data_IF_279507283978
#
_entry.id   IF_279507283978
#
_cell.length_a   1.000
_cell.length_b   1.000
_cell.length_c   1.000
_cell.angle_alpha   90.00
_cell.angle_beta   90.00
_cell.angle_gamma   90.00
#
_symmetry.space_group_name_H-M   'P 1'
#
loop_
_entity.id
_entity.type
_entity.pdbx_description
1 polymer ?
#
# COMPACT_ATOMS: atom_id res chain seq x y z
N UNK A 1 2.51 -3.87 17.43
CA UNK A 1 3.50 -4.40 16.75
C UNK A 1 4.77 -4.85 16.98
N UNK A 2 4.91 -4.91 18.52
CA UNK A 2 6.43 -5.26 18.76
C UNK A 2 6.92 -7.00 18.78
N UNK A 3 7.39 -7.00 18.30
CA UNK A 3 8.29 -8.59 18.30
C UNK A 3 7.67 -9.04 16.79
N UNK A 4 6.31 -9.10 16.26
CA UNK A 4 5.75 -9.40 15.25
C UNK A 4 6.74 -9.66 14.07
N UNK A 5 7.03 -10.92 13.60
CA UNK A 5 7.92 -10.35 12.05
C UNK A 5 6.67 -10.22 11.24
N UNK A 6 6.79 -8.80 10.07
CA UNK A 6 6.00 -8.54 9.25
C UNK A 6 6.87 -8.75 7.67
N UNK A 7 6.29 -9.37 6.64
CA UNK A 7 6.32 -9.44 5.42
C UNK A 7 6.01 -7.84 4.59
N UNK A 8 7.56 -7.50 4.38
CA UNK A 8 7.14 -5.89 3.32
C UNK A 8 7.58 -6.53 2.02
N UNK A 9 7.13 -5.67 1.36
CA UNK A 9 7.87 -6.09 -0.06
C UNK A 9 9.29 -5.31 -0.08
N UNK A 10 9.85 -5.47 -1.08
CA UNK A 10 11.51 -4.44 -1.14
C UNK A 10 11.18 -3.44 -1.42
N UNK A 11 10.60 -2.27 -0.30
CA UNK A 11 11.45 -1.15 -0.01
C UNK A 11 11.40 -0.38 1.38
N UNK A 12 12.81 0.17 1.50
CA UNK A 12 13.33 0.83 2.34
C UNK A 12 12.88 1.37 3.34
N UNK A 13 11.98 2.11 3.11
CA UNK A 13 10.74 3.13 3.54
C UNK A 13 9.79 2.02 4.87
N UNK A 14 8.89 1.29 3.45
CA UNK A 14 8.31 0.52 4.51
C UNK A 14 9.18 -0.72 5.93
N UNK A 15 10.59 -0.87 5.77
CA UNK A 15 11.41 -1.69 6.22
C UNK A 15 11.47 -0.92 7.71
N UNK A 16 11.84 0.62 7.61
CA UNK A 16 11.88 1.42 8.46
C UNK A 16 10.88 1.90 9.26
N UNK A 17 10.00 1.84 8.66
CA UNK A 17 8.28 2.40 9.35
C UNK A 17 7.83 1.25 10.04
N UNK A 18 8.04 -0.08 9.09
CA UNK A 18 7.23 -1.02 10.53
C UNK A 18 8.66 -1.28 11.96
N UNK A 19 9.90 -1.28 11.68
CA UNK A 19 10.69 -1.23 12.58
C UNK A 19 10.77 -0.23 13.74
N UNK A 20 10.11 1.24 13.19
CA UNK A 20 9.61 2.37 14.16
C UNK A 20 8.67 2.05 14.45
N UNK A 21 7.99 1.29 14.76
CA UNK A 21 6.39 0.66 14.57
C UNK A 21 6.77 -0.73 16.04
N UNK A 22 8.18 -1.10 16.09
CA UNK A 22 8.33 -2.06 16.90
C UNK A 22 8.60 -3.15 16.21
N UNK A 23 8.13 -3.26 14.83
CA UNK A 23 8.00 -4.63 14.33
C UNK A 23 9.41 -5.20 13.57
N UNK A 24 9.67 -6.33 13.44
CA UNK A 24 10.61 -7.31 12.80
C UNK A 24 10.13 -7.45 11.42
N UNK A 25 10.53 -6.39 10.39
CA UNK A 25 10.15 -6.19 9.13
C UNK A 25 10.85 -7.64 8.29
N UNK A 26 10.59 -8.06 7.30
CA UNK A 26 11.31 -8.92 6.42
C UNK A 26 10.91 -9.32 5.16
N UNK A 27 11.76 -8.56 4.11
CA UNK A 27 11.48 -8.48 2.52
C UNK A 27 11.27 -9.81 2.08
N UNK A 28 10.08 -10.12 1.90
CA UNK A 28 9.84 -11.48 1.15
C UNK A 28 9.47 -11.18 -0.26
N UNK A 29 9.67 -11.78 -1.59
CA UNK A 29 8.77 -11.73 -2.64
C UNK A 29 7.39 -12.53 -2.22
N UNK A 30 6.64 -11.43 -3.12
CA UNK A 30 5.15 -11.52 -3.24
C UNK A 30 4.59 -13.05 -3.12
N UNK A 31 5.18 -13.93 -4.08
CA UNK A 31 4.82 -15.38 -4.38
C UNK A 31 4.93 -16.38 -2.85
N UNK A 32 6.21 -15.93 -1.96
CA UNK A 32 6.54 -17.16 -1.09
C UNK A 32 5.44 -16.33 0.30
N UNK A 33 5.09 -14.92 0.09
CA UNK A 33 4.00 -14.84 1.71
C UNK A 33 3.43 -15.87 2.02
N UNK A 34 2.26 -16.49 1.36
CA UNK A 34 1.52 -17.83 1.57
C UNK A 34 2.53 -18.81 2.53
N UNK A 35 3.22 -19.15 1.79
CA UNK A 35 3.99 -20.32 2.65
C UNK A 35 4.89 -19.85 3.52
N UNK A 36 5.24 -18.77 3.90
CA UNK A 36 5.92 -18.25 4.94
C UNK A 36 5.42 -17.40 6.16
N UNK A 37 3.87 -17.45 6.06
CA UNK A 37 2.74 -17.26 6.57
C UNK A 37 2.54 -18.85 6.94
N UNK A 38 2.22 -19.85 6.69
CA UNK A 38 1.31 -21.26 6.93
C UNK A 38 2.55 -21.71 7.44
N UNK A 39 4.02 -21.30 7.15
CA UNK A 39 5.11 -22.38 8.09
C UNK A 39 5.50 -21.18 9.35
N UNK A 40 5.23 -20.38 9.64
CA UNK A 40 5.54 -19.32 10.93
C UNK A 40 7.06 -18.79 10.70
N UNK A 41 7.40 -19.10 9.06
CA UNK A 41 8.65 -17.88 9.32
C UNK A 41 8.00 -16.43 9.49
N UNK A 42 6.69 -16.11 9.24
CA UNK A 42 6.21 -14.23 9.18
C UNK A 42 5.45 -14.88 9.92
N UNK A 43 4.91 -13.91 10.88
CA UNK A 43 3.48 -13.88 11.74
C UNK A 43 2.29 -13.30 10.61
N UNK A 44 2.73 -12.05 10.55
CA UNK A 44 1.78 -11.50 9.10
C UNK A 44 2.77 -10.78 8.00
N UNK A 45 1.91 -9.76 7.61
CA UNK A 45 2.52 -9.06 6.23
C UNK A 45 1.27 -7.68 5.86
N UNK A 46 1.64 -6.61 5.15
CA UNK A 46 0.98 -5.72 4.95
C UNK A 46 0.58 -5.65 3.11
N UNK A 47 -0.32 -5.41 2.79
CA UNK A 47 -1.14 -5.12 1.81
C UNK A 47 -2.37 -4.81 1.67
N UNK A 48 -3.19 -4.29 0.51
CA UNK A 48 -4.18 -4.13 0.19
C UNK A 48 -5.18 -5.06 0.28
N UNK A 49 -6.56 -4.99 0.60
CA UNK A 49 -8.03 -6.20 0.49
C UNK A 49 -7.35 -6.77 -0.64
N UNK A 50 -7.62 -6.51 -1.68
CA UNK A 50 -7.49 -7.14 -3.05
C UNK A 50 -6.59 -7.87 -3.26
N UNK A 51 -5.28 -8.04 -2.70
CA UNK A 51 -3.76 -8.81 -2.72
C UNK A 51 -4.13 -9.45 -1.64
N UNK A 52 -4.61 -9.58 -0.50
CA UNK A 52 -5.08 -10.68 0.69
C UNK A 52 -5.68 -11.55 0.18
N UNK A 53 -6.83 -11.02 -0.63
CA UNK A 53 -8.13 -12.07 -0.98
C UNK A 53 -7.64 -12.58 -2.26
N UNK A 54 -7.33 -12.31 -3.61
CA UNK A 54 -6.49 -12.53 -4.16
C UNK A 54 -5.60 -13.97 -4.34
N UNK A 55 -4.84 -13.57 -3.09
CA UNK A 55 -3.84 -14.70 -2.95
C UNK A 55 -3.95 -15.82 -1.94
N UNK A 56 -5.63 -15.55 -0.90
CA UNK A 56 -6.54 -16.31 -0.49
C UNK A 56 -5.10 -16.47 0.57
N UNK A 57 -4.72 -15.29 1.47
CA UNK A 57 -3.91 -14.75 2.20
C UNK A 57 -5.05 -15.42 3.68
N UNK A 58 -6.08 -15.10 3.36
CA UNK A 58 -7.00 -15.25 4.53
C UNK A 58 -7.31 -16.64 4.97
N UNK A 59 -6.48 -18.01 3.99
CA UNK A 59 -6.90 -19.26 4.66
C UNK A 59 -5.52 -19.30 5.57
N UNK A 60 -4.42 -19.20 5.92
CA UNK A 60 -3.40 -18.67 6.52
C UNK A 60 -2.52 -17.77 7.41
N UNK A 61 -4.19 -16.38 7.79
CA UNK A 61 -4.08 -15.50 8.47
C UNK A 61 -5.37 -14.93 9.29
N UNK A 62 -5.33 -15.25 10.53
CA UNK A 62 -6.98 -14.87 11.44
C UNK A 62 -7.28 -13.56 11.29
N UNK A 63 -6.76 -12.61 11.77
CA UNK A 63 -6.81 -10.90 11.61
C UNK A 63 -6.15 -10.40 10.62
N UNK A 64 -6.94 -9.08 10.46
CA UNK A 64 -6.91 -7.90 9.56
C UNK A 64 -6.96 -6.40 10.76
N UNK A 65 -6.21 -6.01 10.26
CA UNK A 65 -5.57 -4.77 11.00
C UNK A 65 -6.32 -3.35 10.06
N UNK A 66 -7.48 -3.16 9.71
CA UNK A 66 -7.41 -1.94 8.85
C UNK A 66 -6.59 -0.69 9.62
N UNK A 67 -5.55 -0.56 8.97
CA UNK A 67 -4.29 1.02 9.61
C UNK A 67 -4.12 1.69 8.68
N UNK A 68 -4.22 1.80 7.22
CA UNK A 68 -4.59 2.76 6.17
C UNK A 68 -3.08 3.47 6.14
N UNK A 69 -1.86 2.50 6.69
CA UNK A 69 -0.68 3.14 6.24
C UNK A 69 0.21 3.11 5.70
N UNK A 70 -0.08 2.59 4.03
CA UNK A 70 0.15 3.25 3.34
C UNK A 70 -0.50 3.52 1.93
N UNK A 71 -0.67 4.49 1.50
CA UNK A 71 -1.56 5.10 0.17
C UNK A 71 -0.15 4.38 -1.26
N UNK A 72 -0.78 3.68 -1.93
CA UNK A 72 0.33 3.46 -3.38
C UNK A 72 -0.62 3.48 -4.36
N UNK A 73 -0.57 5.19 -5.21
CA UNK A 73 -0.81 5.60 -6.57
C UNK A 73 -0.26 4.24 -7.25
N UNK A 74 -1.30 4.16 -8.56
CA UNK A 74 -0.81 3.37 -9.50
C UNK A 74 -0.92 4.43 -10.80
N UNK A 75 0.46 4.61 -11.68
CA UNK A 75 0.04 5.53 -12.64
C UNK A 75 0.15 4.26 -14.05
N UNK A 76 -0.64 5.28 -15.38
CA UNK A 76 -0.98 5.09 -16.69
C UNK A 76 0.63 5.19 -16.84
N UNK A 77 1.07 4.97 -17.50
CA UNK A 77 3.01 4.87 -18.23
C UNK A 77 2.89 4.86 -19.93
N UNK A 78 3.55 5.75 -20.16
CA UNK A 78 4.04 5.12 -22.03
C UNK A 78 5.14 5.87 -22.24
N UNK A 79 6.36 4.73 -23.06
CA UNK A 79 7.58 5.37 -23.35
C UNK A 79 7.19 7.16 -24.22
N UNK A 80 7.78 7.68 -23.36
CA UNK A 80 8.48 9.02 -23.96
C UNK A 80 8.33 9.21 -25.50
N UNK A 81 9.49 8.53 -25.83
CA UNK A 81 9.66 8.62 -27.81
C UNK A 81 8.69 7.95 -28.51
N UNK A 82 8.08 6.88 -27.60
CA UNK A 82 6.60 6.32 -28.47
C UNK A 82 5.71 7.33 -28.26
N UNK A 83 5.32 7.76 -27.26
CA UNK A 83 4.73 8.74 -27.09
C UNK A 83 4.17 9.97 -28.32
N UNK A 84 5.86 10.70 -28.26
CA UNK A 84 6.10 11.99 -29.42
C UNK A 84 5.89 11.35 -30.72
N UNK A 85 6.03 10.37 -31.27
CA UNK A 85 6.10 9.51 -32.78
C UNK A 85 4.45 9.65 -32.69
N UNK A 86 3.66 9.75 -32.22
CA UNK A 86 2.04 9.46 -32.04
C UNK A 86 1.42 11.22 -33.04
N UNK A 87 0.50 10.81 -33.79
CA UNK A 87 -0.18 12.19 -34.33
C UNK A 87 -1.13 12.78 -32.85
N UNK A 88 -1.03 13.82 -32.92
CA UNK A 88 -1.66 14.82 -32.13
C UNK A 88 -2.97 14.57 -31.54
N UNK A 89 -3.63 13.62 -32.70
CA UNK A 89 -5.35 13.18 -32.00
C UNK A 89 -5.28 11.76 -31.89
N UNK A 90 -4.12 11.12 -31.93
CA UNK A 90 -4.10 10.02 -31.22
C UNK A 90 -3.12 10.45 -29.74
N UNK A 91 -2.73 11.26 -29.43
CA UNK A 91 -2.26 11.73 -28.17
C UNK A 91 -3.07 11.97 -27.53
N UNK A 92 -4.36 12.67 -28.08
CA UNK A 92 -5.44 13.42 -27.55
C UNK A 92 -6.15 11.73 -27.06
N UNK A 93 -6.18 11.00 -27.29
CA UNK A 93 -7.13 10.21 -27.37
C UNK A 93 -6.74 9.28 -26.10
N UNK A 94 -5.46 8.90 -26.28
CA UNK A 94 -4.93 8.21 -25.10
C UNK A 94 -4.91 8.96 -23.72
N UNK A 95 -4.29 10.76 -23.91
CA UNK A 95 -4.79 11.14 -22.51
C UNK A 95 -6.01 11.33 -22.18
N UNK A 96 -7.13 11.49 -23.15
CA UNK A 96 -8.39 11.18 -22.78
C UNK A 96 -9.09 10.05 -21.89
N UNK A 97 -8.36 8.64 -22.88
CA UNK A 97 -8.76 7.32 -22.00
C UNK A 97 -7.88 7.04 -20.94
N UNK A 98 -7.04 7.83 -20.90
CA UNK A 98 -6.18 7.68 -19.11
C UNK A 98 -7.15 8.39 -18.22
N UNK A 99 -7.66 9.57 -18.48
CA UNK A 99 -8.43 10.40 -17.58
C UNK A 99 -9.67 9.27 -16.91
N UNK A 100 -10.10 9.05 -18.06
CA UNK A 100 -11.57 7.95 -17.88
C UNK A 100 -10.95 6.97 -17.15
N UNK A 101 -10.21 6.12 -17.52
CA UNK A 101 -9.35 5.03 -16.84
C UNK A 101 -9.05 5.45 -15.08
N UNK A 102 -8.48 6.60 -15.12
CA UNK A 102 -7.95 7.42 -13.63
C UNK A 102 -9.28 7.02 -13.03
N UNK A 103 -10.56 8.23 -13.38
CA UNK A 103 -11.98 8.47 -12.61
C UNK A 103 -12.86 6.74 -12.61
N UNK A 104 -12.71 5.86 -13.07
CA UNK A 104 -13.13 4.85 -13.59
C UNK A 104 -12.36 3.33 -12.21
N UNK A 105 -10.98 4.08 -12.09
CA UNK A 105 -10.03 3.32 -11.63
C UNK A 105 -10.70 3.26 -10.03
N UNK A 106 -11.15 4.50 -9.24
CA UNK A 106 -10.95 5.22 -7.88
C UNK A 106 -12.24 4.51 -7.75
N UNK A 107 -13.52 4.82 -8.80
CA UNK A 107 -14.58 4.65 -7.86
C UNK A 107 -14.99 3.37 -7.92
N UNK A 108 -14.21 2.31 -8.70
CA UNK A 108 -13.78 0.65 -9.09
C UNK A 108 -13.19 0.84 -7.40
N UNK A 109 -12.07 1.08 -7.20
CA UNK A 109 -11.39 0.74 -6.10
C UNK A 109 -11.70 0.73 -4.49
N UNK A 110 -13.01 1.85 -4.30
CA UNK A 110 -14.19 2.65 -3.39
C UNK A 110 -14.96 1.11 -3.19
N UNK A 111 -15.78 1.04 -4.10
CA UNK A 111 -16.72 -0.26 -4.47
C UNK A 111 -15.95 -1.31 -3.91
N UNK A 112 -15.01 -2.12 -3.96
CA UNK A 112 -14.17 -3.17 -4.09
C UNK A 112 -13.52 -3.21 -2.46
N UNK A 113 -13.47 -2.08 -2.04
CA UNK A 113 -12.99 -2.44 -0.03
C UNK A 113 -14.59 -2.50 0.19
N UNK A 114 -15.21 -2.15 0.43
CA UNK A 114 -16.41 -2.54 1.39
C UNK A 114 -16.96 -3.65 1.04
N UNK A 115 -16.73 -4.32 -0.42
CA UNK A 115 -17.08 -5.95 -0.73
C UNK A 115 -15.66 -7.01 -0.28
N UNK A 116 -14.63 -6.25 -0.19
CA UNK A 116 -13.50 -7.39 -0.05
C UNK A 116 -13.39 -7.19 1.26
N UNK A 117 -13.94 -6.28 1.88
CA UNK A 117 -13.63 -6.50 3.74
C UNK A 117 -15.01 -7.46 4.06
N UNK A 118 -16.20 -7.63 3.53
CA UNK A 118 -17.21 -8.21 3.68
C UNK A 118 -16.76 -9.78 3.53
N UNK A 119 -16.01 -10.16 2.34
CA UNK A 119 -15.52 -11.44 1.89
C UNK A 119 -14.50 -11.99 2.79
N UNK A 120 -13.59 -11.20 3.07
CA UNK A 120 -12.60 -11.47 4.43
C UNK A 120 -12.66 -12.14 5.63
N UNK A 121 -14.06 -11.15 5.75
CA UNK A 121 -14.93 -11.83 7.25
C UNK A 121 -15.49 -12.90 7.05
N UNK A 122 -16.18 -13.01 5.90
CA UNK A 122 -17.16 -14.60 5.94
C UNK A 122 -16.44 -15.39 5.52
N UNK A 123 -14.92 -15.45 5.08
CA UNK A 123 -13.81 -16.11 5.13
C UNK A 123 -13.36 -16.70 6.32
N UNK A 124 -13.95 -15.90 7.20
CA UNK A 124 -13.16 -16.50 8.79
C UNK A 124 -12.01 -15.90 9.46
N UNK A 125 -11.78 -14.19 9.14
CA UNK A 125 -10.96 -13.33 9.30
C UNK A 125 -12.13 -12.26 10.57
N UNK A 126 -11.17 -12.18 11.52
CA UNK A 126 -11.53 -11.01 12.40
C UNK A 126 -11.05 -10.04 12.08
N UNK A 127 -12.07 -8.59 12.02
CA UNK A 127 -11.39 -7.73 11.62
C UNK A 127 -11.32 -6.44 12.22
N UNK A 128 -10.55 -5.67 12.34
CA UNK A 128 -10.32 -4.80 13.89
C UNK A 128 -9.96 -3.29 13.19
N UNK A 129 -10.31 -1.95 13.30
CA UNK A 129 -9.62 -0.25 13.10
C UNK A 129 -8.26 -0.61 14.03
N UNK A 130 -7.78 -0.16 13.35
CA UNK A 130 -6.24 0.58 14.35
C UNK A 130 -6.59 1.83 14.75
N UNK A 131 -6.01 2.54 16.05
CA UNK A 131 -5.81 3.21 16.34
C UNK A 131 -4.63 4.09 15.15
N UNK A 132 -4.89 4.49 14.08
CA UNK A 132 -3.96 5.44 13.16
C UNK A 132 -3.20 6.26 13.58
N UNK A 133 -4.05 7.24 14.52
CA UNK A 133 -2.84 8.37 15.16
C UNK A 133 -2.12 7.72 16.02
N UNK A 134 -2.10 6.65 16.89
CA UNK A 134 -0.51 6.20 17.50
C UNK A 134 0.46 5.78 16.42
N UNK A 135 0.27 5.30 14.76
CA UNK A 135 0.93 4.64 13.83
C UNK A 135 1.70 6.27 13.27
N UNK A 136 0.84 7.01 13.19
CA UNK A 136 1.34 8.25 12.50
C UNK A 136 2.27 8.87 13.81
N UNK A 137 2.24 9.19 15.05
CA UNK A 137 3.10 9.60 15.86
C UNK A 137 3.91 8.69 15.85
N UNK A 138 4.16 7.09 15.98
CA UNK A 138 5.30 6.06 15.92
C UNK A 138 5.97 6.38 14.70
N UNK A 139 5.71 7.34 13.66
CA UNK A 139 6.38 7.42 12.35
C UNK A 139 6.94 8.81 12.42
N UNK A 140 6.65 9.50 13.43
CA UNK A 140 7.71 10.73 13.12
C UNK A 140 9.08 10.45 12.77
N UNK A 141 10.00 9.63 13.35
CA UNK A 141 11.12 9.84 13.26
C UNK A 141 11.68 9.00 11.61
N UNK A 142 10.29 8.38 10.85
CA UNK A 142 10.34 8.29 9.15
C UNK A 142 10.24 9.68 8.85
N UNK A 143 9.78 10.80 8.82
CA UNK A 143 9.41 11.92 8.28
C UNK A 143 10.61 12.69 8.32
N UNK A 144 10.94 12.79 9.81
CA UNK A 144 12.77 13.46 9.97
C UNK A 144 13.34 13.08 9.18
N UNK A 145 13.63 11.46 9.15
CA UNK A 145 14.90 10.98 7.70
C UNK A 145 14.21 11.11 6.26
N UNK A 146 12.88 10.97 5.65
CA UNK A 146 12.47 11.98 4.72
C UNK A 146 12.85 13.38 4.40
N UNK A 147 12.92 13.88 5.28
CA UNK A 147 13.18 15.22 5.19
C UNK A 147 14.65 15.42 4.77
N UNK A 148 15.17 14.45 5.74
CA UNK A 148 16.59 14.32 5.78
C UNK A 148 17.34 13.70 4.05
N UNK A 149 16.85 12.54 3.78
CA UNK A 149 17.27 12.23 2.65
C UNK A 149 16.55 12.58 1.21
N UNK A 150 15.21 13.34 1.47
CA UNK A 150 14.74 13.15 -0.17
C UNK A 150 14.93 15.02 0.13
N UNK A 151 15.55 15.49 -1.35
CA UNK A 151 15.58 16.10 -2.02
C UNK A 151 14.13 16.63 -2.02
N UNK A 152 14.13 17.99 -0.88
CA UNK A 152 12.80 18.56 -1.31
C UNK A 152 11.70 18.02 -0.18
N UNK A 153 12.47 17.14 0.79
CA UNK A 153 11.53 16.15 1.64
C UNK A 153 10.72 17.31 2.22
N UNK A 154 10.89 18.17 3.10
CA UNK A 154 10.12 19.30 3.72
C UNK A 154 8.79 19.42 2.75
N UNK A 155 9.47 20.07 1.44
CA UNK A 155 8.58 20.80 0.97
C UNK A 155 7.33 19.78 0.72
N UNK A 156 7.41 18.69 0.23
CA UNK A 156 7.16 17.24 -0.21
C UNK A 156 5.71 17.18 1.20
N UNK A 157 6.68 16.91 2.20
CA UNK A 157 5.70 16.30 3.22
C UNK A 157 4.66 17.64 4.06
N UNK A 158 5.09 18.78 3.44
CA UNK A 158 4.04 19.82 3.98
C UNK A 158 3.26 19.93 3.28
N UNK A 159 3.38 19.56 1.84
CA UNK A 159 2.40 19.71 0.46
C UNK A 159 1.41 18.66 0.81
N UNK A 160 1.64 17.20 1.21
CA UNK A 160 0.80 16.17 1.53
C UNK A 160 0.16 16.28 2.64
N UNK A 161 0.63 17.30 3.64
CA UNK A 161 -0.72 17.48 4.85
C UNK A 161 -1.29 18.33 4.08
N UNK A 162 -0.90 19.38 3.70
CA UNK A 162 -1.79 20.18 2.92
C UNK A 162 -3.14 19.74 2.45
N UNK A 163 -2.64 18.88 1.95
CA UNK A 163 -3.53 17.82 0.86
C UNK A 163 -4.07 17.28 1.44
N UNK A 164 -4.25 16.49 2.83
CA UNK A 164 -5.45 15.93 3.70
C UNK A 164 -5.96 17.30 4.44
N UNK A 165 -6.04 17.97 4.55
CA UNK A 165 -6.68 19.13 5.38
C UNK A 165 -8.22 19.06 4.66
#
# INVERSE_FOLDING_TARGET
MKGLKIRTPSSSWRLKMFKAWGANPTPIPFGDVFIGLRTGVIDGQENPLTNIYAAKLQEVQKYLSITNHVYSPAYLTVGKNTYQKLPENVRKIIETGAKEAQTWGYQEAEKRESELEKKLVESGMTLNNANIQAFIEASQPIYDEFISEVPNGKELLEKMKDTLK
#
